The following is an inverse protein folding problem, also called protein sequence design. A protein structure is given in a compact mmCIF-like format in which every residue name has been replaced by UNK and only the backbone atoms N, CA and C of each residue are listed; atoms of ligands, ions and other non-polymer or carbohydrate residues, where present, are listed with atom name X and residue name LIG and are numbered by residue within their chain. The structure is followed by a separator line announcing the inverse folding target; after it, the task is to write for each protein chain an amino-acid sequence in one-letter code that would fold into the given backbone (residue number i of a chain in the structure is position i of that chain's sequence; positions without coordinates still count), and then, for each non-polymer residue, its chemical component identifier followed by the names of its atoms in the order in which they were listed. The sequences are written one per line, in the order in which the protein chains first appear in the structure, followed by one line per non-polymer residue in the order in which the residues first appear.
data_IF_624403065026
#
_entry.id   IF_624403065026
#
_cell.length_a   1.000
_cell.length_b   1.000
_cell.length_c   1.000
_cell.angle_alpha   90.00
_cell.angle_beta   90.00
_cell.angle_gamma   90.00
#
_symmetry.space_group_name_H-M   'P 1'
#
loop_
_entity.id
_entity.type
_entity.pdbx_description
1 polymer ?
#
# COMPACT_ATOMS: atom_id res chain seq x y z
N UNK A 1 -1.63 1.73 58.57
CA UNK A 1 -1.73 3.07 59.03
C UNK A 1 -0.73 4.15 58.37
N UNK A 2 -1.41 4.60 58.04
CA UNK A 2 -2.15 5.61 57.17
C UNK A 2 -2.13 6.61 55.98
N UNK A 3 -3.15 6.86 55.02
CA UNK A 3 -2.69 7.11 53.99
C UNK A 3 -2.02 8.70 53.08
N UNK A 4 -1.22 8.69 52.43
CA UNK A 4 -0.87 9.86 51.77
C UNK A 4 -2.20 10.22 50.41
N UNK A 5 -2.99 10.87 50.73
CA UNK A 5 -3.73 11.30 49.40
C UNK A 5 -3.60 12.67 48.70
N UNK A 6 -2.76 13.07 47.59
CA UNK A 6 -3.22 13.97 46.78
C UNK A 6 -3.76 14.18 45.82
N UNK A 7 -5.27 14.65 46.01
CA UNK A 7 -6.00 14.85 44.92
C UNK A 7 -5.45 15.22 43.78
N UNK A 8 -5.62 15.09 43.00
CA UNK A 8 -5.30 15.74 41.39
C UNK A 8 -6.39 16.13 40.96
N UNK A 9 -6.32 17.63 40.79
CA UNK A 9 -7.63 18.63 40.08
C UNK A 9 -8.08 18.17 38.74
N UNK A 10 -9.07 17.46 38.78
CA UNK A 10 -9.94 17.48 37.55
C UNK A 10 -10.33 18.93 37.17
N UNK A 11 -10.09 19.63 35.82
CA UNK A 11 -10.49 20.92 35.01
C UNK A 11 -11.21 20.64 33.91
N UNK A 12 -12.37 20.64 33.78
CA UNK A 12 -13.27 20.42 33.23
C UNK A 12 -13.62 21.72 32.44
N UNK A 13 -14.52 21.49 31.22
CA UNK A 13 -14.49 21.96 30.00
C UNK A 13 -15.31 23.33 29.71
N UNK A 14 -15.54 23.78 29.20
CA UNK A 14 -16.36 25.02 28.24
C UNK A 14 -16.61 26.61 29.26
N UNK A 15 -16.35 27.39 28.40
CA UNK A 15 -16.70 28.34 28.77
C UNK A 15 -16.10 29.34 27.63
N UNK A 16 -16.65 30.30 26.50
CA UNK A 16 -17.00 31.19 25.97
C UNK A 16 -18.16 31.37 25.49
N UNK A 17 -19.20 32.49 25.59
CA UNK A 17 -20.21 32.96 25.04
C UNK A 17 -20.16 33.66 24.05
N UNK A 18 -20.75 33.19 22.97
CA UNK A 18 -21.25 34.78 21.72
C UNK A 18 -21.85 35.81 22.84
N UNK A 19 -20.93 37.04 22.33
CA UNK A 19 -21.79 38.26 22.50
C UNK A 19 -21.47 39.09 21.31
N UNK A 20 -22.35 39.72 20.03
CA UNK A 20 -22.30 40.56 19.33
C UNK A 20 -22.08 42.05 19.41
N UNK A 21 -21.82 42.74 18.68
CA UNK A 21 -22.23 44.02 18.11
C UNK A 21 -21.28 44.46 17.01
N UNK A 22 -22.81 44.67 16.25
CA UNK A 22 -22.98 45.85 14.94
C UNK A 22 -21.75 47.01 15.05
N UNK A 23 -21.31 47.95 14.09
CA UNK A 23 -21.80 49.01 13.05
C UNK A 23 -20.82 49.52 11.88
N UNK A 24 -21.00 49.47 11.00
CA UNK A 24 -20.57 50.11 9.64
C UNK A 24 -19.37 51.10 10.13
N UNK A 25 -18.54 51.23 8.67
CA UNK A 25 -18.98 51.46 6.97
C UNK A 25 -17.89 52.45 6.71
N UNK A 26 -17.75 51.81 4.93
CA UNK A 26 -16.86 52.78 4.20
C UNK A 26 -15.52 53.71 4.11
N UNK A 27 -15.50 53.11 2.79
CA UNK A 27 -14.10 54.41 1.99
C UNK A 27 -13.18 54.97 2.42
N UNK A 28 -11.95 54.23 1.72
CA UNK A 28 -11.29 54.93 0.18
C UNK A 28 -9.95 54.62 0.31
N UNK A 29 -9.67 54.34 -1.43
CA UNK A 29 -8.40 54.33 -1.91
C UNK A 29 -7.93 55.90 -2.44
N UNK A 30 -6.97 56.37 -3.11
CA UNK A 30 -5.92 55.39 -3.09
C UNK A 30 -4.49 56.53 -3.22
N UNK A 31 -3.16 55.73 -2.94
CA UNK A 31 -1.60 56.56 -3.68
C UNK A 31 -0.48 56.42 -3.22
N UNK A 32 -0.23 56.08 -4.64
CA UNK A 32 1.61 55.24 -5.05
C UNK A 32 2.59 55.64 -4.36
N UNK A 33 3.43 54.81 -4.03
CA UNK A 33 5.03 55.42 -3.91
C UNK A 33 6.10 54.34 -3.78
N UNK A 34 6.84 53.46 -5.24
CA UNK A 34 7.69 52.86 -5.52
C UNK A 34 8.96 52.81 -4.36
N UNK A 35 9.59 52.05 -3.90
CA UNK A 35 11.17 52.04 -3.90
C UNK A 35 11.37 50.72 -4.13
N UNK A 36 12.30 49.75 -5.16
CA UNK A 36 12.86 48.61 -4.99
C UNK A 36 13.70 48.17 -3.92
N UNK A 37 13.70 47.14 -3.73
CA UNK A 37 14.78 46.43 -2.61
C UNK A 37 14.59 44.88 -2.88
N UNK A 38 15.83 44.25 -3.33
CA UNK A 38 15.78 43.07 -3.49
C UNK A 38 14.66 41.54 -2.61
N UNK A 39 14.52 40.41 -3.18
CA UNK A 39 13.96 39.50 -2.53
C UNK A 39 14.73 38.41 -1.19
N UNK A 40 14.80 38.49 0.08
CA UNK A 40 15.03 38.27 1.01
C UNK A 40 13.87 36.92 0.55
N UNK A 41 14.58 35.30 0.47
CA UNK A 41 13.93 34.22 0.33
C UNK A 41 13.24 34.20 1.94
N UNK A 42 12.08 33.20 1.97
CA UNK A 42 11.44 33.62 3.28
C UNK A 42 11.19 31.90 3.80
N UNK A 43 12.16 32.35 4.63
CA UNK A 43 12.29 30.94 5.72
C UNK A 43 11.39 30.49 6.51
N UNK A 44 9.72 30.63 5.79
CA UNK A 44 9.08 30.56 6.94
C UNK A 44 8.28 29.01 6.34
N UNK A 45 8.02 28.66 5.12
CA UNK A 45 7.34 27.40 4.87
C UNK A 45 7.26 26.05 5.56
N UNK A 46 8.75 26.10 6.14
CA UNK A 46 9.39 24.46 6.60
C UNK A 46 8.55 24.63 7.86
N UNK A 47 8.81 25.29 8.64
CA UNK A 47 8.16 25.47 9.83
C UNK A 47 6.75 25.28 10.12
N UNK A 48 5.52 25.51 9.75
CA UNK A 48 4.19 25.72 9.16
C UNK A 48 4.06 24.34 8.66
N UNK A 49 4.94 23.79 7.78
CA UNK A 49 4.69 22.78 7.46
C UNK A 49 4.98 21.25 8.69
N UNK A 50 5.99 21.69 9.18
CA UNK A 50 6.55 20.53 10.33
C UNK A 50 5.61 20.77 11.73
N UNK A 51 5.18 21.93 11.37
CA UNK A 51 4.55 22.15 12.84
C UNK A 51 2.34 21.29 12.76
N UNK A 52 2.27 22.25 11.69
CA UNK A 52 1.04 20.87 10.59
C UNK A 52 1.24 19.51 10.93
N UNK A 53 2.16 18.97 10.72
CA UNK A 53 2.55 17.85 10.33
C UNK A 53 2.32 16.65 11.64
N UNK A 54 3.09 17.54 12.86
CA UNK A 54 2.84 17.11 14.16
C UNK A 54 1.42 16.79 14.47
N UNK A 55 0.86 18.24 14.93
CA UNK A 55 -0.41 18.06 15.15
C UNK A 55 -1.47 17.35 14.78
N UNK A 56 -1.01 16.91 13.47
CA UNK A 56 -2.15 16.09 12.82
C UNK A 56 -1.85 14.71 12.64
N UNK A 57 -0.64 14.15 13.02
CA UNK A 57 0.03 12.72 13.24
C UNK A 57 -0.17 12.49 14.95
N UNK A 58 -0.32 13.33 15.74
CA UNK A 58 -0.81 12.79 16.64
C UNK A 58 -2.75 13.37 17.10
N UNK A 59 -3.34 13.83 16.36
CA UNK A 59 -4.98 13.58 16.05
C UNK A 59 -5.02 12.78 15.45
N UNK A 60 -4.46 12.04 14.31
CA UNK A 60 -4.81 10.74 13.50
C UNK A 60 -4.59 9.74 14.81
N UNK A 61 -3.30 9.64 14.85
CA UNK A 61 -3.15 8.30 15.85
C UNK A 61 -4.48 8.19 17.29
N UNK A 62 -5.04 9.18 17.36
CA UNK A 62 -6.24 9.55 18.82
C UNK A 62 -7.51 8.79 18.14
N UNK A 63 -7.86 8.88 16.26
CA UNK A 63 -8.83 8.68 15.67
C UNK A 63 -8.46 7.03 15.28
N UNK A 64 -7.13 6.46 15.23
CA UNK A 64 -6.50 5.25 14.62
C UNK A 64 -7.38 4.41 15.97
N UNK A 65 -7.50 4.32 17.19
CA UNK A 65 -6.97 3.82 18.74
C UNK A 65 -8.25 4.43 18.38
N UNK A 66 -9.51 5.11 18.85
CA UNK A 66 -10.81 4.81 19.20
C UNK A 66 -11.74 3.99 17.83
N UNK A 67 -11.39 3.37 17.00
CA UNK A 67 -11.97 2.36 15.92
C UNK A 67 -11.68 1.40 16.09
N UNK A 68 -11.21 0.83 17.40
CA UNK A 68 -10.84 -0.49 16.93
C UNK A 68 -12.08 -1.27 16.85
N UNK A 69 -11.96 -1.38 15.29
CA UNK A 69 -12.63 -3.12 15.13
C UNK A 69 -11.48 -4.02 14.86
N UNK A 70 -11.86 -4.78 15.85
CA UNK A 70 -11.38 -6.22 15.88
C UNK A 70 -11.27 -6.42 14.39
N UNK A 71 -9.58 -6.77 14.23
CA UNK A 71 -9.35 -7.71 13.17
C UNK A 71 -9.68 -8.33 13.11
N UNK A 72 -10.79 -9.28 12.89
CA UNK A 72 -11.79 -10.64 12.21
C UNK A 72 -10.72 -11.80 12.68
N UNK A 73 -10.71 -12.49 14.01
CA UNK A 73 -9.55 -13.49 13.92
C UNK A 73 -9.12 -14.28 12.84
N UNK A 74 -10.63 -14.17 12.77
CA UNK A 74 -10.34 -15.32 11.16
C UNK A 74 -9.97 -14.31 9.36
N UNK A 75 -9.37 -13.46 9.83
CA UNK A 75 -8.53 -12.50 8.56
C UNK A 75 -7.56 -13.48 8.23
N UNK A 76 -7.25 -13.35 7.04
CA UNK A 76 -6.31 -14.30 6.88
C UNK A 76 -4.57 -13.80 6.94
N UNK A 77 -5.02 -12.23 6.97
CA UNK A 77 -3.68 -11.27 7.45
C UNK A 77 -3.62 -11.57 8.89
N UNK A 78 -4.19 -11.56 9.98
CA UNK A 78 -3.99 -11.93 11.40
C UNK A 78 -3.46 -12.98 11.44
N UNK A 79 -3.81 -13.96 10.66
CA UNK A 79 -3.08 -15.91 10.94
C UNK A 79 -1.75 -15.44 10.65
N UNK A 80 -1.91 -15.20 9.52
CA UNK A 80 -0.58 -15.16 8.57
C UNK A 80 0.61 -13.76 9.56
N UNK A 81 -0.07 -13.29 10.21
CA UNK A 81 1.24 -11.92 11.41
C UNK A 81 0.95 -12.98 12.39
N UNK A 82 0.16 -13.51 13.06
CA UNK A 82 0.37 -13.88 14.39
C UNK A 82 1.33 -15.66 14.17
N UNK A 83 0.56 -16.61 12.89
CA UNK A 83 1.60 -17.58 13.05
C UNK A 83 3.05 -17.58 12.77
N UNK A 84 3.54 -18.17 13.67
CA UNK A 84 5.22 -18.77 12.95
C UNK A 84 4.96 -19.53 11.58
N UNK A 85 6.31 -19.65 11.14
CA UNK A 85 6.10 -20.84 10.20
C UNK A 85 6.64 -22.22 10.85
N UNK A 86 6.19 -23.45 10.25
CA UNK A 86 6.83 -24.43 10.98
C UNK A 86 8.03 -25.01 10.59
N UNK A 87 8.53 -25.35 11.62
CA UNK A 87 10.27 -25.57 11.50
C UNK A 87 10.47 -26.74 10.19
N UNK A 88 9.53 -27.89 10.06
CA UNK A 88 9.49 -28.51 8.97
C UNK A 88 9.40 -28.12 7.68
N UNK A 89 8.26 -26.56 7.28
CA UNK A 89 7.84 -26.53 6.01
C UNK A 89 9.27 -25.41 5.82
N UNK A 90 9.90 -24.87 7.12
CA UNK A 90 11.10 -24.10 6.50
C UNK A 90 12.66 -24.83 6.23
N UNK A 91 12.62 -26.18 6.85
CA UNK A 91 13.57 -26.74 6.26
C UNK A 91 13.32 -27.22 4.70
N UNK A 92 11.84 -27.77 4.97
CA UNK A 92 11.39 -28.00 3.65
C UNK A 92 11.56 -27.26 2.21
N UNK A 93 11.33 -25.76 2.23
CA UNK A 93 11.16 -24.94 1.79
C UNK A 93 13.13 -24.23 1.08
N UNK A 94 13.67 -24.09 2.47
CA UNK A 94 15.87 -24.16 2.46
C UNK A 94 16.33 -25.25 1.20
N UNK A 95 15.78 -26.66 1.19
CA UNK A 95 15.87 -27.65 0.62
C UNK A 95 16.42 -26.91 -1.05
N UNK A 96 17.70 -27.76 -1.69
CA UNK A 96 17.98 -27.64 -2.89
C UNK A 96 17.47 -28.39 -3.52
N UNK A 97 16.79 -29.23 -4.32
CA UNK A 97 16.10 -28.22 -4.99
C UNK A 97 14.85 -28.62 -3.91
N UNK A 98 13.88 -27.57 -3.35
CA UNK A 98 12.69 -27.32 -2.76
C UNK A 98 11.60 -28.75 -3.12
N UNK A 99 11.31 -29.72 -2.68
CA UNK A 99 10.49 -30.69 -2.81
C UNK A 99 8.66 -29.58 -2.93
N UNK A 100 8.54 -29.77 -4.20
CA UNK A 100 6.83 -28.93 -4.61
C UNK A 100 5.72 -30.00 -4.79
N UNK A 101 4.47 -29.69 -4.52
CA UNK A 101 3.35 -30.39 -5.53
C UNK A 101 2.70 -28.87 -6.47
N UNK A 102 2.83 -29.67 -7.76
CA UNK A 102 2.18 -28.77 -8.63
C UNK A 102 0.50 -29.52 -8.90
N UNK A 103 -0.28 -28.87 -8.93
CA UNK A 103 -1.77 -28.57 -8.97
C UNK A 103 -2.21 -28.05 -10.60
N UNK A 104 -2.40 -28.54 -10.81
CA UNK A 104 -3.24 -27.63 -12.38
C UNK A 104 -5.01 -27.27 -12.11
N UNK A 105 -5.17 -25.82 -11.78
CA UNK A 105 -6.46 -25.04 -11.80
C UNK A 105 -6.89 -24.47 -12.97
N UNK A 106 -8.34 -24.43 -13.18
CA UNK A 106 -8.56 -23.34 -14.02
C UNK A 106 -9.94 -22.59 -13.65
N UNK A 107 -9.72 -21.65 -13.65
CA UNK A 107 -10.09 -20.34 -12.79
C UNK A 107 -11.07 -19.51 -14.46
N UNK A 108 -12.03 -19.03 -14.39
CA UNK A 108 -13.20 -18.04 -15.30
C UNK A 108 -12.48 -17.61 -16.05
N UNK A 109 -11.90 -16.52 -15.75
CA UNK A 109 -11.45 -15.14 -16.28
C UNK A 109 -9.26 -15.61 -16.11
N UNK A 110 -8.50 -16.12 -15.74
CA UNK A 110 -7.51 -16.12 -15.30
C UNK A 110 -6.82 -17.07 -16.44
N UNK A 111 -8.08 -17.95 -16.51
CA UNK A 111 -7.95 -19.24 -17.48
C UNK A 111 -6.58 -20.06 -16.65
N UNK A 112 -5.83 -21.14 -17.24
CA UNK A 112 -5.25 -22.47 -16.59
C UNK A 112 -3.99 -21.48 -15.56
N UNK A 113 -4.16 -22.02 -14.58
CA UNK A 113 -2.81 -21.72 -13.44
C UNK A 113 -2.06 -23.23 -12.59
N UNK A 114 -1.18 -22.77 -12.68
CA UNK A 114 0.06 -24.04 -12.15
C UNK A 114 -0.03 -23.29 -10.68
N UNK A 115 -0.56 -23.71 -9.79
CA UNK A 115 -0.20 -23.98 -8.35
C UNK A 115 1.18 -24.76 -7.35
N UNK A 116 1.83 -24.26 -7.09
CA UNK A 116 2.96 -25.20 -6.33
C UNK A 116 2.66 -24.89 -5.24
N UNK A 117 2.49 -26.14 -4.31
CA UNK A 117 2.55 -25.95 -2.71
C UNK A 117 4.21 -26.39 -2.75
N UNK A 118 4.86 -25.99 -1.18
CA UNK A 118 6.07 -26.85 -0.98
C UNK A 118 5.02 -28.36 -0.17
N UNK A 119 5.87 -29.37 -0.57
CA UNK A 119 5.88 -30.61 0.49
C UNK A 119 6.66 -30.56 1.49
N UNK A 120 5.93 -31.45 2.54
CA UNK A 120 7.23 -31.62 3.70
C UNK A 120 7.24 -33.07 3.46
N UNK A 121 8.78 -33.33 3.77
CA UNK A 121 8.69 -35.06 3.46
C UNK A 121 8.27 -35.49 4.99
N UNK A 122 7.38 -36.58 4.87
CA UNK A 122 7.16 -37.40 5.68
C UNK A 122 7.80 -37.58 7.00
N UNK A 123 9.00 -37.87 6.70
CA UNK A 123 10.48 -37.78 7.55
C UNK A 123 10.75 -36.88 8.57
N UNK A 124 10.30 -35.59 8.02
CA UNK A 124 10.42 -34.41 8.91
C UNK A 124 9.22 -33.64 9.48
N UNK A 125 8.33 -34.68 9.38
CA UNK A 125 6.80 -34.25 10.49
C UNK A 125 7.09 -33.99 11.75
N UNK A 126 6.33 -32.68 12.21
CA UNK A 126 6.25 -32.40 13.75
C UNK A 126 5.97 -33.02 14.48
N UNK A 127 6.67 -33.80 15.42
CA UNK A 127 6.37 -34.08 16.75
C UNK A 127 5.50 -33.17 17.86
N UNK A 128 4.67 -33.20 18.11
CA UNK A 128 4.15 -32.12 19.00
C UNK A 128 4.73 -32.39 20.31
N UNK A 129 5.54 -31.10 20.59
CA UNK A 129 5.88 -31.11 21.95
C UNK A 129 4.93 -30.76 23.06
N UNK A 130 4.05 -31.21 24.23
CA UNK A 130 3.40 -30.83 25.37
C UNK A 130 3.95 -29.48 25.68
N UNK A 131 5.10 -28.58 25.64
CA UNK A 131 5.55 -27.53 26.24
C UNK A 131 5.57 -26.75 25.25
N UNK A 132 5.13 -26.76 24.06
CA UNK A 132 5.15 -25.73 23.10
C UNK A 132 3.85 -24.96 22.63
N UNK A 133 4.37 -23.67 23.03
CA UNK A 133 2.74 -22.57 23.16
C UNK A 133 2.77 -21.90 21.71
N UNK A 134 3.80 -22.40 20.57
CA UNK A 134 3.73 -21.06 19.00
C UNK A 134 2.52 -21.71 18.82
N UNK A 135 2.07 -20.92 17.72
CA UNK A 135 1.22 -21.24 16.95
C UNK A 135 1.44 -20.91 15.47
N UNK A 136 1.29 -22.04 14.60
CA UNK A 136 2.09 -22.17 13.46
C UNK A 136 1.12 -22.32 12.04
N UNK A 137 1.77 -21.79 11.30
CA UNK A 137 0.58 -21.25 9.73
C UNK A 137 0.37 -22.91 9.41
N UNK A 138 -1.08 -22.81 8.83
CA UNK A 138 -0.98 -24.04 8.15
C UNK A 138 -0.61 -23.43 6.52
N UNK A 139 -0.66 -25.16 5.74
CA UNK A 139 -0.10 -24.43 4.24
C UNK A 139 -1.14 -24.32 3.51
N UNK A 140 -1.47 -22.94 2.99
CA UNK A 140 -2.73 -22.97 2.36
C UNK A 140 -3.14 -23.46 1.32
N UNK A 141 -4.16 -23.63 1.24
CA UNK A 141 -4.95 -24.51 0.27
C UNK A 141 -5.01 -23.36 -0.96
N UNK A 142 -5.20 -23.45 -1.97
CA UNK A 142 -5.81 -22.39 -3.20
C UNK A 142 -7.52 -22.08 -2.67
N UNK A 143 -8.23 -20.98 -2.43
CA UNK A 143 -9.50 -20.62 -2.54
C UNK A 143 -9.89 -20.78 -3.29
N UNK A 144 -11.26 -21.27 -3.13
CA UNK A 144 -12.72 -21.78 -3.86
C UNK A 144 -13.14 -20.64 -4.29
N UNK A 145 -12.80 -20.10 -5.74
CA UNK A 145 -13.50 -19.12 -6.56
C UNK A 145 -14.86 -19.26 -7.32
N UNK A 146 -15.50 -19.19 -7.00
CA UNK A 146 -17.18 -18.61 -7.55
C UNK A 146 -17.45 -17.14 -7.97
N UNK A 147 -17.95 -17.03 -9.10
CA UNK A 147 -18.10 -15.65 -9.50
C UNK A 147 -19.48 -15.25 -8.93
N UNK A 148 -20.37 -16.15 -8.50
CA UNK A 148 -21.82 -16.53 -7.82
C UNK A 148 -21.49 -15.96 -6.47
N UNK A 149 -20.43 -16.58 -6.10
CA UNK A 149 -20.76 -16.06 -3.99
C UNK A 149 -19.51 -15.27 -4.43
N UNK A 150 -18.98 -14.29 -5.07
CA UNK A 150 -18.11 -13.24 -4.97
C UNK A 150 -18.57 -12.29 -3.95
N UNK A 151 -17.84 -12.03 -2.78
CA UNK A 151 -18.18 -10.58 -1.76
C UNK A 151 -16.82 -10.19 -1.41
N UNK A 152 -16.81 -9.29 -1.91
CA UNK A 152 -15.97 -8.02 -1.35
C UNK A 152 -15.06 -8.34 0.49
N UNK A 153 -16.60 -8.04 0.96
CA UNK A 153 -16.34 -7.95 2.34
C UNK A 153 -16.10 -9.39 2.87
N UNK A 154 -16.23 -10.25 2.14
CA UNK A 154 -15.44 -11.55 2.14
C UNK A 154 -13.51 -11.81 2.46
N UNK A 155 -13.33 -10.49 1.39
CA UNK A 155 -11.82 -10.34 1.74
C UNK A 155 -11.45 -10.30 2.62
N UNK A 156 -11.99 -9.83 3.62
CA UNK A 156 -11.44 -8.77 5.19
C UNK A 156 -11.02 -7.55 4.68
N UNK A 157 -11.08 -6.73 3.49
CA UNK A 157 -10.87 -4.96 2.89
C UNK A 157 -11.55 -4.26 3.77
N UNK A 158 -11.05 -3.18 4.55
CA UNK A 158 -12.05 -2.00 5.10
C UNK A 158 -12.44 -1.96 4.56
N UNK A 159 -13.82 -1.12 5.19
CA UNK A 159 -15.10 -0.48 4.47
C UNK A 159 -14.68 0.98 3.65
N UNK A 160 -13.78 1.62 4.54
CA UNK A 160 -13.35 2.97 3.21
C UNK A 160 -12.52 2.93 2.08
N UNK A 161 -12.42 1.45 1.85
CA UNK A 161 -11.62 0.73 1.13
C UNK A 161 -12.48 0.54 -0.17
N UNK A 162 -13.43 -0.14 0.71
CA UNK A 162 -14.17 -0.91 -0.60
C UNK A 162 -15.57 0.11 -1.53
N UNK A 163 -15.87 1.47 -0.67
CA UNK A 163 -16.48 2.40 -1.61
C UNK A 163 -15.41 2.91 -2.59
N UNK A 164 -13.93 3.46 -2.00
CA UNK A 164 -12.90 4.00 -2.87
C UNK A 164 -12.50 3.17 -3.99
N UNK A 165 -12.99 1.81 -4.11
CA UNK A 165 -12.47 0.98 -5.17
C UNK A 165 -13.70 0.93 -6.32
N UNK A 166 -14.69 0.87 -5.44
CA UNK A 166 -16.12 1.61 -6.44
C UNK A 166 -15.59 2.51 -7.35
N UNK A 167 -15.52 3.60 -6.87
CA UNK A 167 -14.94 5.15 -6.98
C UNK A 167 -13.88 4.55 -8.34
N UNK A 168 -12.57 4.21 -8.21
CA UNK A 168 -11.54 4.37 -8.91
C UNK A 168 -11.91 3.42 -10.04
N UNK A 169 -13.04 2.61 -9.93
CA UNK A 169 -13.30 2.09 -11.00
C UNK A 169 -14.54 3.27 -11.85
N UNK A 170 -15.37 3.97 -11.31
CA UNK A 170 -15.89 4.60 -12.41
C UNK A 170 -14.61 5.92 -13.03
N UNK A 171 -13.50 6.13 -12.38
CA UNK A 171 -12.39 6.69 -13.03
C UNK A 171 -12.17 6.37 -14.50
N UNK A 172 -12.20 4.90 -14.32
CA UNK A 172 -11.54 4.23 -15.58
C UNK A 172 -12.64 3.83 -16.66
N UNK A 173 -14.24 4.45 -16.00
CA UNK A 173 -15.59 4.47 -17.15
C UNK A 173 -15.77 2.57 -17.13
N UNK A 174 -15.63 2.37 -16.13
CA UNK A 174 -16.10 1.25 -15.29
C UNK A 174 -17.54 1.21 -14.39
N UNK A 175 -18.27 0.51 -14.70
CA UNK A 175 -19.92 0.66 -13.69
C UNK A 175 -19.33 -0.40 -12.44
N UNK A 176 -18.62 -1.50 -12.61
CA UNK A 176 -19.02 -2.89 -11.87
C UNK A 176 -17.64 -3.26 -12.18
N UNK A 177 -16.85 -3.89 -10.94
CA UNK A 177 -15.66 -4.78 -10.75
C UNK A 177 -15.71 -5.96 -12.22
N UNK A 178 -14.22 -5.96 -12.61
CA UNK A 178 -13.91 -6.77 -13.79
C UNK A 178 -13.72 -8.15 -13.39
N UNK A 179 -14.53 -9.32 -13.92
CA UNK A 179 -13.86 -10.74 -13.46
C UNK A 179 -12.49 -10.85 -13.01
N UNK A 180 -11.35 -10.23 -13.54
CA UNK A 180 -9.57 -10.34 -13.50
C UNK A 180 -9.56 -9.76 -12.25
N UNK A 181 -10.42 -8.36 -11.92
CA UNK A 181 -9.93 -7.90 -10.69
C UNK A 181 -10.53 -8.67 -9.35
N UNK A 182 -11.85 -9.13 -9.81
CA UNK A 182 -12.59 -9.81 -8.40
C UNK A 182 -11.02 -11.55 -8.08
N UNK A 183 -10.65 -11.93 -9.39
CA UNK A 183 -9.85 -13.53 -9.29
C UNK A 183 -8.75 -12.85 -8.67
N UNK A 184 -8.29 -11.55 -9.58
CA UNK A 184 -6.77 -11.51 -8.83
C UNK A 184 -6.74 -10.76 -7.48
N UNK A 185 -7.61 -9.94 -6.93
CA UNK A 185 -7.72 -9.56 -5.62
C UNK A 185 -7.85 -10.42 -4.51
N UNK A 186 -8.83 -11.65 -5.15
CA UNK A 186 -8.78 -12.79 -4.16
C UNK A 186 -7.66 -13.62 -4.08
N UNK A 187 -7.15 -13.85 -4.69
CA UNK A 187 -5.44 -14.39 -4.86
C UNK A 187 -4.48 -13.46 -3.67
N UNK A 188 -4.67 -12.13 -4.21
CA UNK A 188 -3.57 -11.22 -2.98
C UNK A 188 -4.05 -11.26 -2.09
N UNK A 189 -5.53 -10.86 -1.27
CA UNK A 189 -6.19 -10.70 -0.37
C UNK A 189 -5.83 -12.12 0.72
N UNK A 190 -6.11 -13.27 -0.47
CA UNK A 190 -5.46 -14.72 0.47
C UNK A 190 -3.87 -14.75 0.46
N UNK A 191 -3.32 -13.64 0.24
CA UNK A 191 -1.66 -13.77 0.52
C UNK A 191 -0.87 -14.77 -0.81
N UNK A 192 -1.61 -15.05 -1.90
CA UNK A 192 -0.61 -16.15 -2.11
C UNK A 192 0.40 -14.85 -3.32
N UNK A 193 1.33 -15.62 -3.81
CA UNK A 193 2.35 -15.14 -4.23
C UNK A 193 1.75 -15.36 -5.97
N UNK A 194 1.61 -14.06 -6.48
CA UNK A 194 0.82 -14.59 -8.19
C UNK A 194 1.98 -13.98 -8.87
N UNK A 195 2.29 -15.00 -10.35
CA UNK A 195 3.02 -14.90 -11.45
C UNK A 195 1.94 -14.71 -12.51
N UNK A 196 1.60 -13.18 -13.03
CA UNK A 196 0.77 -13.39 -14.18
C UNK A 196 1.48 -12.79 -15.52
N UNK A 197 1.56 -13.43 -16.20
CA UNK A 197 2.46 -12.76 -17.80
C UNK A 197 1.51 -12.46 -18.59
N UNK A 198 -0.34 -12.56 -18.71
CA UNK A 198 -1.25 -12.15 -20.11
C UNK A 198 -1.41 -10.39 -19.51
N UNK A 199 -0.60 -9.85 -19.33
CA UNK A 199 -0.76 -8.10 -19.09
C UNK A 199 -0.97 -7.88 -20.27
N UNK A 200 -2.28 -7.09 -20.08
CA UNK A 200 -2.18 -6.46 -21.78
C UNK A 200 -3.09 -4.53 -21.34
N UNK A 201 -2.61 -4.03 -22.43
CA UNK A 201 -3.32 -2.38 -22.64
C UNK A 201 -4.96 -2.26 -21.74
N UNK A 202 -5.69 -2.98 -21.81
CA UNK A 202 -6.70 -3.13 -21.55
C UNK A 202 -6.88 -3.59 -20.05
N UNK A 203 -6.32 -4.46 -19.84
CA UNK A 203 -6.30 -5.49 -18.44
C UNK A 203 -5.32 -4.12 -17.43
N UNK A 204 -4.26 -3.90 -17.87
CA UNK A 204 -3.23 -2.92 -17.28
C UNK A 204 -3.92 -2.11 -16.19
N UNK A 205 -5.01 -1.75 -16.11
CA UNK A 205 -5.33 -0.60 -15.10
C UNK A 205 -6.48 -1.44 -14.32
N UNK A 206 -6.83 -2.78 -14.45
CA UNK A 206 -7.68 -3.66 -13.50
C UNK A 206 -6.19 -4.01 -12.76
N UNK A 207 -5.55 -4.11 -12.94
CA UNK A 207 -4.37 -5.44 -12.38
C UNK A 207 -3.94 -3.88 -11.34
N UNK A 208 -3.95 -3.15 -11.09
CA UNK A 208 -3.34 -1.89 -10.61
C UNK A 208 -4.54 -1.50 -9.70
N UNK A 209 -5.31 -1.62 -9.97
CA UNK A 209 -6.19 -0.86 -8.98
C UNK A 209 -6.42 -2.72 -8.17
N UNK A 210 -6.30 -3.50 -8.42
CA UNK A 210 -6.32 -4.83 -7.89
C UNK A 210 -5.13 -4.87 -6.70
N UNK A 211 -3.85 -4.57 -7.30
CA UNK A 211 -2.72 -4.82 -6.33
C UNK A 211 -2.31 -3.51 -5.66
N UNK A 212 -3.00 -2.44 -5.86
CA UNK A 212 -3.61 -0.95 -5.19
C UNK A 212 -3.98 -1.26 -3.76
N UNK A 213 -5.39 -1.72 -3.80
CA UNK A 213 -6.11 -2.07 -3.18
C UNK A 213 -5.80 -2.70 -2.13
N UNK A 214 -5.02 -4.16 -2.52
CA UNK A 214 -4.44 -5.02 -1.40
C UNK A 214 -3.65 -4.14 -0.48
N UNK A 215 -2.70 -3.18 -1.29
CA UNK A 215 -1.63 -2.66 -0.86
C UNK A 215 -1.64 -1.80 0.06
N UNK A 216 -2.72 -0.98 -0.12
CA UNK A 216 -3.19 -0.14 1.07
C UNK A 216 -3.72 -0.68 2.09
N UNK A 217 -4.83 -2.09 1.82
CA UNK A 217 -5.80 -2.57 3.17
C UNK A 217 -4.16 -3.11 4.05
N UNK A 218 -3.28 -3.67 3.16
CA UNK A 218 -1.92 -4.85 3.89
C UNK A 218 -1.32 -3.56 4.68
N UNK A 219 -1.51 -2.51 4.00
CA UNK A 219 -0.66 -1.23 4.51
C UNK A 219 -1.04 -0.61 6.60
N UNK A 220 -2.70 -0.33 6.12
CA UNK A 220 -3.44 -0.26 7.12
C UNK A 220 -3.81 -1.12 8.29
N UNK A 221 -3.77 -2.46 8.00
CA UNK A 221 -4.25 -3.39 8.99
C UNK A 221 -2.46 -3.83 9.75
N UNK A 222 -1.61 -3.60 9.10
CA UNK A 222 -0.26 -3.35 9.79
C UNK A 222 -0.24 -2.46 10.68
N UNK A 223 -0.33 -1.21 9.99
CA UNK A 223 -0.25 -0.07 10.88
C UNK A 223 -1.64 0.05 12.15
N UNK A 224 -2.53 -0.57 12.04
CA UNK A 224 -3.68 -0.62 13.22
C UNK A 224 -3.01 -1.54 14.34
N UNK A 225 -2.42 -2.53 13.96
CA UNK A 225 -2.15 -4.03 15.03
C UNK A 225 -0.87 -3.07 15.86
N UNK A 226 0.36 -2.35 14.74
CA UNK A 226 1.37 -1.53 15.69
C UNK A 226 0.61 -0.46 16.71
N UNK A 227 -0.20 0.47 15.99
CA UNK A 227 -0.71 1.08 17.08
C UNK A 227 -1.46 0.77 18.32
N UNK A 228 -2.00 -0.62 18.15
CA UNK A 228 -2.81 -1.71 19.40
C UNK A 228 -1.83 -2.07 19.74
N UNK A 229 -0.51 -2.76 19.81
CA UNK A 229 0.52 -2.83 20.41
C UNK A 229 0.99 -1.83 21.44
N UNK A 230 1.20 -0.87 20.73
CA UNK A 230 1.78 0.32 21.74
C UNK A 230 1.01 0.60 22.66
N UNK A 231 -0.33 0.67 22.24
CA UNK A 231 -1.30 1.04 23.19
C UNK A 231 -1.09 0.09 24.77
N UNK A 232 -1.31 -1.34 24.41
CA UNK A 232 -1.02 -2.05 25.44
C UNK A 232 0.29 -2.15 25.99
N UNK A 233 1.13 -2.04 25.20
CA UNK A 233 2.47 -1.42 25.92
C UNK A 233 2.67 -0.13 26.88
N UNK A 234 1.56 0.49 26.98
CA UNK A 234 1.72 1.91 27.31
C UNK A 234 1.79 1.78 29.04
N UNK A 235 0.87 0.23 29.43
CA UNK A 235 0.70 -0.45 30.51
C UNK A 235 1.61 -1.57 31.26
N UNK A 236 2.22 -1.79 30.56
CA UNK A 236 3.50 -3.17 31.12
C UNK A 236 4.62 -3.03 30.93
N UNK A 237 5.26 -3.03 31.84
CA UNK A 237 6.93 -2.89 31.88
C UNK A 237 7.58 -3.52 30.89
N UNK A 238 7.08 -4.95 30.72
CA UNK A 238 8.04 -5.87 29.72
C UNK A 238 7.32 -6.00 28.29
N UNK A 239 7.91 -5.83 26.65
CA UNK A 239 7.05 -6.37 25.76
C UNK A 239 7.16 -7.77 25.63
N UNK A 240 6.33 -8.60 25.28
CA UNK A 240 6.20 -9.50 25.11
C UNK A 240 6.44 -9.91 23.32
N UNK A 241 6.95 -10.64 23.52
CA UNK A 241 7.77 -11.11 21.81
C UNK A 241 6.33 -11.07 21.06
N UNK A 242 5.15 -11.43 20.97
CA UNK A 242 3.82 -10.73 20.13
C UNK A 242 4.37 -9.46 19.46
N UNK A 243 4.66 -8.28 20.47
CA UNK A 243 5.14 -7.04 20.38
C UNK A 243 6.06 -6.42 19.61
N UNK A 244 6.58 -7.65 19.37
CA UNK A 244 8.14 -7.05 18.65
C UNK A 244 8.38 -6.45 17.13
N UNK A 245 6.80 -6.21 16.42
CA UNK A 245 6.56 -5.98 15.45
C UNK A 245 7.06 -4.62 14.53
N UNK A 246 7.53 -3.98 15.60
CA UNK A 246 8.98 -2.69 14.91
C UNK A 246 10.56 -2.93 14.92
N UNK A 247 10.55 -3.36 13.37
CA UNK A 247 11.98 -3.04 13.18
C UNK A 247 12.29 -2.02 13.51
N UNK A 248 14.11 -1.94 12.87
CA UNK A 248 14.77 -0.22 12.89
C UNK A 248 14.15 0.26 11.38
N UNK A 249 13.83 -0.27 10.50
CA UNK A 249 13.39 -0.33 9.04
C UNK A 249 11.79 -0.82 9.00
N UNK A 250 11.08 0.85 8.78
CA UNK A 250 9.39 0.51 8.95
C UNK A 250 9.21 0.17 7.03
N UNK A 251 9.49 0.33 5.86
CA UNK A 251 8.82 -0.28 4.74
C UNK A 251 8.20 -1.94 5.00
N UNK A 252 6.65 -1.37 4.63
CA UNK A 252 5.84 -2.42 4.71
C UNK A 252 5.49 -3.30 3.05
N UNK A 253 5.57 -2.25 2.36
CA UNK A 253 5.57 -2.91 0.92
C UNK A 253 6.22 -2.41 -0.07
N UNK A 254 7.10 -2.59 -1.11
CA UNK A 254 8.06 -2.55 -2.15
C UNK A 254 7.27 -2.61 -3.70
N UNK A 255 7.05 -1.90 -4.30
CA UNK A 255 6.63 -1.83 -5.83
C UNK A 255 7.55 -1.66 -6.27
N UNK A 256 8.20 -2.15 -7.31
CA UNK A 256 9.30 -1.57 -8.53
C UNK A 256 8.24 -1.52 -9.92
N UNK A 257 8.65 -0.19 -10.70
CA UNK A 257 7.81 0.01 -11.69
C UNK A 257 8.85 0.40 -12.26
N UNK A 258 8.78 0.07 -13.82
CA UNK A 258 9.85 1.01 -14.65
C UNK A 258 10.36 2.04 -15.34
N UNK A 259 9.18 3.00 -15.05
CA UNK A 259 9.41 4.39 -15.43
C UNK A 259 8.73 5.53 -14.64
N UNK A 260 9.06 6.99 -14.81
CA UNK A 260 8.51 7.60 -13.82
C UNK A 260 6.96 7.86 -14.11
N UNK A 261 6.51 7.80 -14.77
CA UNK A 261 5.42 8.04 -15.14
C UNK A 261 4.12 6.52 -14.59
N UNK A 262 5.11 5.31 -14.67
CA UNK A 262 3.99 4.05 -14.05
C UNK A 262 4.18 4.27 -12.77
N UNK A 263 5.11 5.17 -12.14
CA UNK A 263 4.82 5.49 -10.73
C UNK A 263 4.40 6.84 -10.66
N UNK A 264 3.90 7.74 -11.18
CA UNK A 264 3.19 8.15 -11.27
C UNK A 264 1.60 7.91 -11.30
N UNK A 265 0.96 6.99 -12.27
CA UNK A 265 -0.40 6.14 -12.23
C UNK A 265 -0.63 5.57 -11.12
N UNK A 266 0.70 4.69 -10.49
CA UNK A 266 0.40 3.87 -9.24
C UNK A 266 0.24 4.69 -8.10
N UNK A 267 0.68 5.75 -7.61
CA UNK A 267 0.76 7.05 -6.57
C UNK A 267 -0.79 6.98 -6.92
N UNK A 268 -0.87 8.07 -7.82
CA UNK A 268 -2.52 8.45 -8.40
C UNK A 268 -3.71 7.25 -8.14
N UNK A 269 -3.23 5.98 -8.07
CA UNK A 269 -4.42 5.02 -7.87
C UNK A 269 -4.43 4.65 -6.46
N UNK A 270 -3.32 4.31 -5.61
CA UNK A 270 -3.25 4.72 -4.07
C UNK A 270 -3.72 5.61 -3.48
N UNK A 271 -3.63 7.33 -3.95
CA UNK A 271 -4.70 8.75 -3.43
C UNK A 271 -5.72 8.43 -3.44
N UNK A 272 -6.28 7.82 -4.89
CA UNK A 272 -7.90 7.90 -4.75
C UNK A 272 -8.66 6.31 -3.99
N UNK A 273 -7.96 5.21 -4.04
CA UNK A 273 -8.22 3.89 -3.13
C UNK A 273 -8.06 4.40 -1.69
N UNK A 274 -7.26 5.24 -1.57
CA UNK A 274 -7.24 5.58 0.27
C UNK A 274 -7.78 6.72 0.88
N UNK A 275 -7.82 7.84 -0.02
CA UNK A 275 -8.12 8.88 0.78
C UNK A 275 -9.83 9.38 -0.35
N UNK A 276 -10.07 8.28 -1.33
CA UNK A 276 -11.59 9.46 -2.14
C UNK A 276 -11.08 10.21 -2.35
N UNK A 277 -12.32 11.25 -1.92
CA UNK A 277 -12.71 13.31 -2.14
C UNK A 277 -12.57 13.77 -0.66
N UNK A 278 -12.30 13.19 0.41
CA UNK A 278 -11.73 13.73 1.43
C UNK A 278 -10.50 13.56 2.24
N UNK A 279 -9.50 12.90 1.84
CA UNK A 279 -8.14 12.49 2.00
C UNK A 279 -6.94 13.67 1.62
N UNK A 280 -6.22 13.85 3.06
CA UNK A 280 -5.09 14.88 2.66
C UNK A 280 -3.69 14.55 2.04
N UNK A 281 -2.87 15.12 0.99
CA UNK A 281 -1.93 14.52 0.22
C UNK A 281 -1.08 15.18 0.43
N UNK A 282 0.25 14.76 1.33
CA UNK A 282 1.46 16.10 1.99
C UNK A 282 2.18 16.04 0.40
N UNK A 283 2.98 16.82 0.08
CA UNK A 283 3.69 17.40 -0.79
C UNK A 283 3.39 16.65 -2.57
N UNK A 284 2.06 16.88 -2.72
CA UNK A 284 1.59 16.43 -3.80
C UNK A 284 1.92 17.54 -4.96
N UNK A 285 2.13 18.51 -4.76
CA UNK A 285 2.51 19.20 -5.98
C UNK A 285 3.71 19.11 -6.39
N UNK A 286 5.07 18.96 -5.00
CA UNK A 286 6.43 18.66 -5.50
C UNK A 286 6.36 17.43 -6.31
N UNK A 287 5.24 16.40 -5.86
CA UNK A 287 5.67 14.94 -6.38
C UNK A 287 5.34 14.89 -8.16
N UNK A 288 4.08 16.09 -8.09
CA UNK A 288 3.45 16.14 -9.52
C UNK A 288 4.29 16.68 -10.45
N UNK A 289 4.81 17.56 -10.10
CA UNK A 289 6.10 18.49 -10.86
C UNK A 289 7.17 17.46 -11.17
N UNK A 290 7.86 16.85 -10.23
CA UNK A 290 8.66 16.02 -10.34
C UNK A 290 8.56 14.60 -11.50
N UNK A 291 7.51 14.17 -11.70
CA UNK A 291 6.84 12.95 -12.14
C UNK A 291 6.14 13.07 -12.89
N UNK A 292 5.21 14.35 -13.34
CA UNK A 292 4.64 14.57 -14.49
C UNK A 292 5.85 15.29 -15.45
N UNK A 293 5.78 15.05 -16.60
CA UNK A 293 7.44 15.29 -17.29
C UNK A 293 6.33 14.85 -19.09
N UNK A 294 7.22 15.59 -19.78
CA UNK A 294 6.77 15.18 -21.35
C UNK A 294 7.20 13.80 -22.21
N UNK A 295 6.16 13.31 -22.93
CA UNK A 295 6.81 12.59 -23.46
C UNK A 295 7.96 12.29 -24.67
N UNK A 296 8.54 11.23 -24.82
CA UNK A 296 9.67 11.01 -26.01
C UNK A 296 9.12 11.36 -27.30
N UNK A 297 9.21 12.78 -27.98
CA UNK A 297 8.72 12.78 -29.62
C UNK A 297 8.70 11.36 -30.52
N UNK A 298 7.54 11.06 -30.75
CA UNK A 298 7.64 9.84 -31.36
C UNK A 298 7.84 10.08 -33.45
N UNK A 299 8.39 9.19 -34.02
CA UNK A 299 8.94 9.28 -34.92
C UNK A 299 7.40 9.28 -35.84
N UNK A 300 6.83 10.30 -36.49
CA UNK A 300 5.83 9.97 -37.59
C UNK A 300 5.95 9.56 -38.60
N UNK A 301 7.31 8.73 -38.87
CA UNK A 301 7.67 8.09 -40.04
C UNK A 301 7.56 6.58 -39.45
N UNK A 302 7.01 5.63 -39.91
CA UNK A 302 6.90 4.18 -39.49
C UNK A 302 6.99 4.47 -37.42
N UNK A 303 5.47 4.98 -37.23
CA UNK A 303 4.71 4.61 -36.44
C UNK A 303 4.60 3.38 -35.47
N UNK A 304 5.52 3.51 -33.76
CA UNK A 304 5.77 2.19 -33.35
C UNK A 304 4.34 1.82 -32.61
N UNK A 305 4.15 0.48 -32.63
CA UNK A 305 3.15 -0.23 -32.17
C UNK A 305 2.71 0.44 -31.14
N UNK A 306 1.23 0.63 -30.72
CA UNK A 306 0.02 1.35 -29.66
C UNK A 306 0.81 0.80 -28.26
N UNK A 307 1.17 -0.08 -28.22
CA UNK A 307 1.88 -0.19 -26.53
C UNK A 307 3.51 0.30 -26.45
N UNK A 308 4.29 0.13 -27.32
CA UNK A 308 5.32 1.43 -27.23
C UNK A 308 4.87 2.70 -26.80
N UNK A 309 4.13 3.31 -27.41
CA UNK A 309 3.51 4.65 -27.60
C UNK A 309 2.52 4.98 -26.21
N UNK A 310 1.93 3.88 -26.06
CA UNK A 310 1.36 4.06 -24.35
C UNK A 310 2.51 4.04 -23.03
N UNK A 311 3.65 3.32 -23.62
CA UNK A 311 4.18 2.94 -22.55
C UNK A 311 5.25 4.31 -22.45
N UNK A 312 5.32 4.79 -23.40
CA UNK A 312 6.61 6.21 -23.08
C UNK A 312 5.80 7.18 -23.37
N UNK A 313 4.33 7.43 -22.84
CA UNK A 313 3.48 8.72 -23.22
C UNK A 313 3.84 9.51 -22.38
N UNK A 314 4.74 9.12 -21.03
CA UNK A 314 4.76 10.49 -20.21
C UNK A 314 6.14 10.50 -19.71
N UNK A 315 6.64 11.12 -18.87
CA UNK A 315 8.04 10.84 -18.10
C UNK A 315 8.66 9.37 -17.77
N UNK A 316 9.24 9.85 -18.66
CA UNK A 316 10.50 8.10 -19.15
C UNK A 316 11.70 8.19 -18.48
N UNK A 317 12.16 9.02 -17.12
CA UNK A 317 13.20 8.73 -16.47
C UNK A 317 12.66 7.48 -15.92
N UNK A 318 13.92 6.54 -15.22
CA UNK A 318 13.47 5.50 -14.65
C UNK A 318 14.85 5.74 -13.26
N UNK A 319 15.73 6.76 -13.19
CA UNK A 319 16.30 6.94 -11.64
C UNK A 319 15.23 7.92 -10.84
N UNK A 320 14.27 7.25 -9.80
CA UNK A 320 13.81 7.59 -9.20
C UNK A 320 13.73 6.67 -7.93
N UNK A 321 13.27 7.53 -6.16
CA UNK A 321 12.65 6.59 -5.83
C UNK A 321 12.05 7.46 -4.64
N UNK A 322 10.76 6.99 -4.50
CA UNK A 322 9.73 7.68 -3.91
C UNK A 322 9.65 7.00 -2.85
N UNK A 323 8.78 6.94 -1.74
CA UNK A 323 8.27 6.63 -0.69
C UNK A 323 7.49 7.03 -0.25
N UNK A 324 6.31 6.64 0.74
CA UNK A 324 5.33 7.07 0.84
C UNK A 324 4.76 6.61 2.12
N UNK A 325 4.57 7.49 3.40
CA UNK A 325 3.56 7.03 4.35
C UNK A 325 2.37 7.63 4.25
N UNK A 326 1.80 5.57 4.54
CA UNK A 326 0.25 6.29 4.73
C UNK A 326 -0.53 5.83 6.48
N UNK A 327 -1.44 6.56 6.36
CA UNK A 327 -2.18 7.23 6.93
C UNK A 327 -3.98 7.31 6.96
N UNK A 328 -4.65 6.93 8.42
CA UNK A 328 -5.78 7.10 7.85
C UNK A 328 -6.56 8.15 7.09
N UNK A 329 -6.56 8.61 6.97
CA UNK A 329 -6.89 10.55 6.59
C UNK A 329 -5.89 10.89 5.33
N UNK A 330 -4.60 10.74 5.40
CA UNK A 330 -3.54 11.05 4.91
C UNK A 330 -2.63 10.45 4.23
N UNK A 331 -1.95 10.96 3.09
CA UNK A 331 -0.68 10.77 2.66
C UNK A 331 0.17 11.46 2.97
N UNK A 332 1.74 10.70 3.17
CA UNK A 332 2.55 11.66 2.91
C UNK A 332 3.62 11.18 1.88
N UNK A 333 3.69 12.30 0.30
CA UNK A 333 5.04 11.89 0.22
C UNK A 333 6.18 12.29 0.05
N UNK A 334 7.42 11.48 -0.38
CA UNK A 334 8.39 11.38 -0.28
C UNK A 334 9.08 11.44 1.14
N UNK A 335 8.49 9.65 2.02
CA UNK A 335 9.24 9.73 2.79
C UNK A 335 10.01 8.32 3.01
N UNK A 336 11.52 8.74 3.50
CA UNK A 336 12.01 7.77 3.33
C UNK A 336 11.91 6.07 3.97
N UNK A 337 11.14 6.15 4.80
CA UNK A 337 10.66 5.18 5.43
C UNK A 337 9.69 4.15 5.84
N UNK A 338 8.22 4.33 4.81
CA UNK A 338 7.20 3.66 5.18
C UNK A 338 6.40 2.89 3.85
N UNK A 339 6.53 3.03 2.78
CA UNK A 339 6.98 2.45 1.59
C UNK A 339 7.91 2.94 0.60
N UNK A 340 8.63 1.85 -0.16
CA UNK A 340 9.71 2.47 -0.67
C UNK A 340 9.54 1.89 -2.60
N UNK A 341 9.22 2.51 -3.39
CA UNK A 341 9.46 2.17 -4.85
C UNK A 341 10.96 2.51 -4.65
N UNK A 342 11.39 1.22 -5.42
CA UNK A 342 12.84 0.75 -5.57
C UNK A 342 13.14 0.74 -7.12
N UNK A 343 13.30 1.29 -7.53
CA UNK A 343 13.98 0.51 -8.98
C UNK A 343 15.12 -0.41 -8.74
N UNK A 344 15.13 -2.13 -8.77
CA UNK A 344 16.58 -2.35 -9.54
C UNK A 344 16.37 -2.43 -10.56
N UNK A 345 17.26 -1.70 -11.27
CA UNK A 345 17.63 -1.77 -12.36
C UNK A 345 18.18 -3.13 -13.14
N UNK A 346 17.60 -4.25 -13.29
CA UNK A 346 17.03 -4.97 -14.23
C UNK A 346 17.09 -5.06 -15.54
N UNK A 347 17.97 -4.82 -16.33
CA UNK A 347 17.92 -4.98 -17.55
C UNK A 347 17.20 -5.79 -18.34
N UNK A 348 15.85 -5.02 -18.98
CA UNK A 348 14.56 -6.50 -19.60
C UNK A 348 15.68 -7.51 -20.36
N UNK A 349 15.48 -8.58 -20.14
CA UNK A 349 15.71 -10.00 -20.74
C UNK A 349 15.62 -9.80 -22.56
N UNK A 350 16.51 -8.56 -22.86
CA UNK A 350 16.65 -8.40 -24.55
C UNK A 350 17.47 -9.53 -25.04
N UNK A 351 18.43 -11.13 -24.02
CA UNK A 351 19.30 -11.25 -24.82
C UNK A 351 18.57 -13.08 -24.85
N UNK A 352 17.22 -13.37 -24.87
CA UNK A 352 17.09 -14.48 -25.58
C UNK A 352 16.25 -14.46 -26.25
N UNK A 353 16.40 -13.68 -27.37
CA UNK A 353 16.02 -14.09 -29.03
C UNK A 353 17.11 -14.13 -29.76
N UNK A 354 18.34 -13.87 -29.32
CA UNK A 354 19.43 -13.86 -30.10
C UNK A 354 20.09 -15.10 -30.20
N UNK A 355 20.20 -16.37 -29.30
CA UNK A 355 20.10 -17.57 -29.47
C UNK A 355 19.34 -18.88 -29.62
N UNK A 356 18.14 -18.10 -30.51
CA UNK A 356 17.26 -18.75 -31.34
C UNK A 356 17.50 -19.17 -32.87
N UNK A 357 18.13 -18.15 -33.03
CA UNK A 357 18.48 -17.69 -34.72
C UNK A 357 19.77 -18.43 -35.03
N UNK A 358 20.60 -19.18 -34.00
CA UNK A 358 21.63 -19.65 -34.33
C UNK A 358 21.77 -21.09 -34.54
N UNK A 359 20.53 -22.02 -33.87
CA UNK A 359 20.00 -23.31 -33.92
C UNK A 359 19.57 -23.62 -35.31
N UNK A 360 19.34 -22.63 -36.39
CA UNK A 360 18.54 -22.78 -37.52
C UNK A 360 19.55 -22.27 -38.80
N UNK A 361 20.74 -22.88 -38.41
CA UNK A 361 22.13 -22.44 -39.76
C UNK A 361 22.56 -23.31 -39.84
N UNK A 362 22.65 -24.56 -39.42
CA UNK A 362 23.41 -25.63 -39.95
C UNK A 362 22.18 -27.01 -39.83
N UNK A 363 22.00 -27.13 -40.88
CA UNK A 363 21.50 -28.27 -41.68
C UNK A 363 21.18 -28.14 -43.28
#
# INVERSE_FOLDING_TARGET
MDRTAKKRKILNLNLLKDEGKKKKSNKSRPSKGKKETAPKKPTGLEDADKVVDEFMDKTVLIDDFNEGEDVLSDDVFVLQFMHELKPSLQTAVTTKPPPTSKEIVTWPTVGKMIFTKPQVPEELSDRRNLLETTTYAEARSLPLYSEKHFSLQKLCIKSQILENIEKANKILNLDTLRPLQKEIMTLACNYHDVYFPEMTFDNMDELRISYCAHVVNHVLKSRLKIIHHNAKLSKKDEVPEEFRDQGLVRPKVLILLPLRDAALRVVKMIINILLGEGGHVMNKNRFIEEFSGDSIKMPQTNPRPADYQALFSGNTDDNFKIGLSVTKKCLKLRVCRTITFVQLCAKPNIQRREMDIQERGEK
#
